data_IF_425479851332
#
_entry.id   IF_425479851332
#
_cell.length_a   1.000
_cell.length_b   1.000
_cell.length_c   1.000
_cell.angle_alpha   90.00
_cell.angle_beta   90.00
_cell.angle_gamma   90.00
#
_symmetry.space_group_name_H-M   'P 1'
#
loop_
_entity.id
_entity.type
_entity.pdbx_description
1 polymer ?
#
# COMPACT_ATOMS: atom_id res chain seq x y z
N UNK A 1 12.30 57.69 -23.65
CA UNK A 1 12.89 56.59 -22.55
C UNK A 1 11.31 55.46 -22.45
N UNK A 2 11.74 54.51 -23.23
CA UNK A 2 10.64 53.38 -22.52
C UNK A 2 11.45 52.27 -23.24
N UNK A 3 12.29 51.05 -22.84
CA UNK A 3 12.66 49.61 -23.05
C UNK A 3 13.23 49.26 -21.84
N UNK A 4 12.86 49.35 -20.81
CA UNK A 4 13.69 48.01 -19.74
C UNK A 4 13.13 47.49 -18.80
N UNK A 5 11.84 47.58 -18.91
CA UNK A 5 11.05 46.56 -17.77
C UNK A 5 10.37 45.68 -18.49
N UNK A 6 10.45 45.14 -19.91
CA UNK A 6 9.79 43.91 -20.18
C UNK A 6 10.69 42.93 -20.22
N UNK A 7 12.14 42.82 -19.74
CA UNK A 7 13.04 41.56 -19.53
C UNK A 7 13.14 41.07 -17.68
N UNK A 8 13.12 42.52 -16.99
CA UNK A 8 13.24 41.77 -15.61
C UNK A 8 12.11 40.83 -15.12
N UNK A 9 10.95 40.67 -15.56
CA UNK A 9 9.30 39.60 -15.34
C UNK A 9 9.88 38.48 -15.57
N UNK A 10 10.62 38.15 -16.60
CA UNK A 10 10.76 36.99 -17.39
C UNK A 10 12.01 36.45 -16.20
N UNK A 11 13.07 36.88 -15.70
CA UNK A 11 14.03 36.89 -15.26
C UNK A 11 14.54 36.41 -13.92
N UNK A 12 13.07 36.90 -13.34
CA UNK A 12 12.85 36.86 -11.78
C UNK A 12 11.87 35.46 -11.91
N UNK A 13 10.93 35.38 -12.99
CA UNK A 13 10.54 33.80 -13.02
C UNK A 13 11.58 32.66 -13.16
N UNK A 14 12.47 33.00 -13.91
CA UNK A 14 13.62 31.98 -13.97
C UNK A 14 14.50 31.46 -12.97
N UNK A 15 14.42 32.88 -12.10
CA UNK A 15 15.28 32.32 -10.60
C UNK A 15 14.76 32.02 -9.58
N UNK A 16 13.24 32.48 -9.46
CA UNK A 16 12.25 31.45 -8.39
C UNK A 16 12.52 30.23 -8.89
N UNK A 17 11.68 29.52 -9.86
CA UNK A 17 11.78 27.93 -10.57
C UNK A 17 13.26 27.58 -10.18
N UNK A 18 14.33 27.92 -10.55
CA UNK A 18 15.89 27.30 -10.32
C UNK A 18 15.90 27.31 -8.57
N UNK A 19 15.36 27.82 -7.91
CA UNK A 19 15.93 28.01 -6.30
C UNK A 19 14.89 26.87 -5.76
N UNK A 20 13.68 26.41 -6.28
CA UNK A 20 12.85 25.75 -5.63
C UNK A 20 13.13 23.99 -5.89
N UNK A 21 13.78 23.87 -7.48
CA UNK A 21 14.14 22.57 -7.80
C UNK A 21 15.65 22.17 -6.96
N UNK A 22 16.33 23.21 -6.63
CA UNK A 22 17.65 22.97 -5.69
C UNK A 22 17.10 22.42 -4.07
N UNK A 23 16.16 23.53 -3.92
CA UNK A 23 15.22 23.27 -2.43
C UNK A 23 14.57 21.74 -2.68
N UNK A 24 14.43 21.08 -3.47
CA UNK A 24 13.67 20.32 -3.67
C UNK A 24 14.35 19.13 -3.85
N UNK A 25 15.60 18.94 -4.50
CA UNK A 25 16.68 18.27 -4.50
C UNK A 25 17.28 17.39 -2.92
N UNK A 26 17.50 18.86 -2.47
CA UNK A 26 18.21 18.68 -0.94
C UNK A 26 17.30 17.73 0.21
N UNK A 27 16.01 18.37 -0.13
CA UNK A 27 15.35 17.95 0.40
C UNK A 27 15.08 16.21 0.50
N UNK A 28 14.93 15.80 -0.90
CA UNK A 28 14.86 14.54 -1.14
C UNK A 28 16.26 13.72 -0.62
N UNK A 29 17.41 14.58 -0.89
CA UNK A 29 18.65 14.10 -0.30
C UNK A 29 18.86 14.08 1.11
N UNK A 30 17.78 14.93 2.10
CA UNK A 30 17.33 14.81 3.61
C UNK A 30 16.48 13.45 3.97
N UNK A 31 15.82 12.81 3.10
CA UNK A 31 14.75 11.83 3.12
C UNK A 31 15.68 10.90 3.12
N UNK A 32 16.84 10.54 2.38
CA UNK A 32 17.21 9.49 2.30
C UNK A 32 18.25 8.99 3.57
N UNK A 33 19.12 10.39 4.34
CA UNK A 33 19.44 10.30 5.42
C UNK A 33 18.36 10.13 6.59
N UNK A 34 17.17 10.49 6.33
CA UNK A 34 16.05 9.21 7.73
C UNK A 34 15.85 8.25 7.47
N UNK A 35 15.51 7.70 5.82
CA UNK A 35 15.62 6.35 5.12
C UNK A 35 16.93 5.60 5.97
N UNK A 36 18.03 5.82 5.98
CA UNK A 36 19.45 5.26 6.27
C UNK A 36 19.30 5.41 8.06
N UNK A 37 19.00 6.42 8.80
CA UNK A 37 18.34 5.77 10.31
C UNK A 37 17.44 5.22 10.50
N UNK A 38 16.30 4.83 9.70
CA UNK A 38 15.15 3.89 10.18
C UNK A 38 15.04 2.61 9.47
N UNK A 39 16.43 2.52 8.62
CA UNK A 39 17.17 0.69 8.05
C UNK A 39 17.91 0.61 9.23
N UNK A 40 18.87 1.45 9.78
CA UNK A 40 19.74 1.11 10.96
C UNK A 40 19.17 0.71 12.00
N UNK A 41 18.00 1.90 12.48
CA UNK A 41 16.78 0.56 13.41
C UNK A 41 16.60 -0.40 13.11
N UNK A 42 16.21 -0.55 12.27
CA UNK A 42 15.25 -2.24 11.60
C UNK A 42 16.39 -2.89 12.18
N UNK A 43 17.50 -2.65 11.30
CA UNK A 43 18.67 -3.71 11.79
C UNK A 43 18.96 -4.22 13.49
N UNK A 44 18.86 -3.41 14.15
CA UNK A 44 19.42 -3.22 15.54
C UNK A 44 17.97 -3.91 16.18
N UNK A 45 17.03 -3.65 15.90
CA UNK A 45 15.58 -4.63 16.15
C UNK A 45 15.47 -6.28 15.63
N UNK A 46 15.95 -6.53 14.27
CA UNK A 46 16.51 -7.73 13.22
C UNK A 46 17.38 -8.55 14.49
N UNK A 47 18.47 -8.20 14.94
CA UNK A 47 19.41 -8.83 15.60
C UNK A 47 19.38 -8.66 17.30
N UNK A 48 18.18 -7.90 17.56
CA UNK A 48 17.25 -8.08 19.06
C UNK A 48 16.63 -9.17 19.26
N UNK A 49 16.13 -9.72 18.29
CA UNK A 49 14.96 -10.76 18.16
C UNK A 49 15.50 -11.66 17.26
N UNK A 50 16.92 -11.80 16.83
CA UNK A 50 17.72 -13.47 16.10
C UNK A 50 18.25 -13.47 17.15
N UNK A 51 18.58 -12.84 18.68
CA UNK A 51 19.59 -12.84 19.52
C UNK A 51 18.07 -13.62 20.88
N UNK A 52 17.30 -13.79 20.70
CA UNK A 52 16.37 -13.95 21.96
C UNK A 52 15.15 -14.97 20.98
N UNK A 53 15.87 -14.81 19.57
CA UNK A 53 14.83 -16.63 19.23
C UNK A 53 16.36 -18.09 19.17
N UNK A 54 17.51 -17.48 19.50
CA UNK A 54 18.21 -18.41 19.21
C UNK A 54 18.75 -18.87 20.60
N UNK A 55 18.13 -17.97 21.77
CA UNK A 55 17.87 -18.79 23.09
C UNK A 55 17.01 -19.31 23.19
N UNK A 56 16.06 -19.05 22.33
CA UNK A 56 14.63 -20.05 22.84
C UNK A 56 14.76 -21.31 22.13
N UNK A 57 15.59 -20.83 21.28
CA UNK A 57 15.95 -22.76 20.52
C UNK A 57 16.84 -22.99 21.33
N UNK A 58 18.21 -22.62 21.90
CA UNK A 58 18.80 -23.11 22.87
C UNK A 58 18.21 -23.87 23.94
N UNK A 59 17.21 -23.45 24.56
CA UNK A 59 15.97 -24.06 25.65
C UNK A 59 15.33 -25.43 25.09
N UNK A 60 14.28 -24.96 23.75
CA UNK A 60 13.76 -25.93 23.51
C UNK A 60 14.80 -27.09 22.90
N UNK A 61 16.12 -26.98 22.69
CA UNK A 61 16.83 -28.13 22.20
C UNK A 61 17.34 -28.85 23.65
N UNK A 62 17.86 -27.97 25.24
CA UNK A 62 18.03 -28.45 26.26
C UNK A 62 17.07 -29.25 26.74
N UNK A 63 15.56 -29.03 26.78
CA UNK A 63 14.27 -29.87 26.99
C UNK A 63 14.06 -30.83 26.65
N UNK A 64 13.89 -30.84 24.86
CA UNK A 64 13.79 -31.98 23.97
C UNK A 64 15.39 -33.15 24.64
N UNK A 65 16.18 -33.01 24.57
CA UNK A 65 17.31 -33.54 25.01
C UNK A 65 16.98 -34.06 26.25
N UNK A 66 16.51 -33.65 27.15
CA UNK A 66 16.32 -34.14 28.66
C UNK A 66 14.60 -34.81 28.32
N UNK A 67 13.96 -34.24 28.08
CA UNK A 67 12.49 -35.22 27.67
C UNK A 67 12.71 -36.42 26.52
N UNK A 68 13.24 -36.28 25.43
CA UNK A 68 13.76 -37.77 24.76
C UNK A 68 14.53 -38.52 25.96
N UNK A 69 15.28 -38.80 26.85
CA UNK A 69 15.96 -39.40 27.54
C UNK A 69 14.80 -39.86 28.38
N UNK A 70 14.56 -38.96 29.17
CA UNK A 70 13.16 -39.28 30.17
C UNK A 70 11.78 -40.62 29.46
N UNK A 71 11.76 -40.56 27.79
CA UNK A 71 10.53 -41.26 27.03
C UNK A 71 11.31 -42.38 27.26
N UNK A 72 12.51 -42.88 26.57
CA UNK A 72 13.21 -44.00 27.03
C UNK A 72 12.75 -45.30 27.73
N UNK A 73 12.74 -45.03 28.78
CA UNK A 73 12.06 -45.36 30.02
C UNK A 73 11.27 -44.80 31.01
N UNK A 74 10.13 -44.31 30.40
CA UNK A 74 9.92 -43.07 31.39
C UNK A 74 9.59 -44.30 33.00
N UNK A 75 9.06 -45.00 33.16
CA UNK A 75 9.23 -46.00 35.18
C UNK A 75 10.19 -45.86 35.81
N UNK A 76 11.47 -46.30 34.89
CA UNK A 76 12.78 -46.30 35.30
C UNK A 76 13.15 -44.48 35.67
N UNK A 77 13.28 -43.57 34.83
CA UNK A 77 13.60 -42.31 34.91
C UNK A 77 12.48 -41.61 36.19
N UNK A 78 11.44 -41.65 35.99
CA UNK A 78 10.33 -41.36 37.15
C UNK A 78 10.89 -41.81 38.64
N UNK A 79 11.07 -42.76 39.22
CA UNK A 79 11.42 -43.25 39.91
C UNK A 79 12.58 -43.14 40.40
N UNK A 80 13.87 -42.70 39.80
CA UNK A 80 15.09 -41.76 40.10
C UNK A 80 14.32 -40.47 40.54
N UNK A 81 14.76 -40.22 42.07
CA UNK A 81 14.80 -38.77 42.62
C UNK A 81 15.11 -37.50 42.56
N UNK A 82 16.05 -38.06 41.49
CA UNK A 82 17.31 -36.63 41.08
C UNK A 82 16.49 -36.35 39.89
N UNK A 83 16.03 -37.50 39.01
CA UNK A 83 15.14 -36.72 37.53
C UNK A 83 14.02 -36.82 38.04
N UNK A 84 13.05 -37.72 39.08
CA UNK A 84 11.93 -36.56 39.40
C UNK A 84 12.32 -34.99 39.67
N UNK A 85 12.88 -34.77 40.97
CA UNK A 85 12.97 -33.24 41.06
C UNK A 85 13.86 -32.31 39.55
N UNK A 86 14.76 -32.96 39.44
CA UNK A 86 15.24 -31.93 37.84
C UNK A 86 13.87 -32.00 36.98
N UNK A 87 12.64 -32.85 36.94
CA UNK A 87 12.18 -32.42 35.95
C UNK A 87 10.60 -31.46 36.67
N UNK A 88 10.37 -31.96 38.07
CA UNK A 88 9.50 -30.40 38.65
C UNK A 88 10.41 -29.15 38.47
N UNK A 89 11.36 -28.91 38.85
CA UNK A 89 12.01 -27.96 38.52
C UNK A 89 11.89 -27.02 37.24
N UNK A 90 12.47 -28.09 35.98
CA UNK A 90 11.58 -27.59 34.93
C UNK A 90 10.47 -27.05 34.79
N UNK A 91 9.27 -27.70 35.08
CA UNK A 91 7.79 -27.25 35.36
C UNK A 91 8.09 -26.35 36.08
N UNK A 92 8.04 -25.84 36.58
CA UNK A 92 8.30 -25.47 38.07
C UNK A 92 9.14 -23.66 37.54
N UNK A 93 10.23 -23.94 37.07
CA UNK A 93 10.76 -22.60 37.52
C UNK A 93 11.84 -22.31 35.69
N UNK A 94 12.22 -23.59 35.44
CA UNK A 94 13.04 -23.05 34.25
C UNK A 94 11.92 -23.14 33.08
N UNK A 95 10.83 -23.12 33.12
CA UNK A 95 9.71 -22.39 32.21
C UNK A 95 9.43 -20.79 32.69
N UNK A 96 9.14 -20.79 33.62
CA UNK A 96 9.25 -19.13 33.82
C UNK A 96 10.57 -18.30 33.17
N UNK A 97 11.52 -18.44 33.24
CA UNK A 97 12.89 -18.01 32.20
C UNK A 97 12.30 -18.22 30.95
N UNK A 98 11.88 -19.13 30.35
CA UNK A 98 11.49 -19.11 28.68
C UNK A 98 9.84 -18.41 28.52
N UNK A 99 9.22 -18.33 29.45
CA UNK A 99 8.05 -17.45 29.81
C UNK A 99 8.37 -15.77 29.37
N UNK A 100 9.47 -15.75 30.43
CA UNK A 100 10.30 -14.43 30.27
C UNK A 100 10.91 -13.52 29.51
N UNK A 101 11.64 -14.63 29.20
CA UNK A 101 11.76 -14.49 27.81
C UNK A 101 10.96 -14.14 26.20
N UNK A 102 10.23 -15.14 26.33
CA UNK A 102 8.76 -14.60 25.37
C UNK A 102 8.24 -13.67 25.25
N UNK A 103 7.79 -13.22 26.47
CA UNK A 103 7.31 -11.79 26.80
C UNK A 103 7.77 -10.41 26.84
N UNK A 104 9.67 -10.78 26.70
CA UNK A 104 10.14 -9.73 26.90
C UNK A 104 9.57 -8.83 25.40
N UNK A 105 9.43 -7.72 25.76
CA UNK A 105 9.36 -6.99 24.26
C UNK A 105 10.66 -6.14 23.75
N UNK A 106 11.31 -6.12 22.63
CA UNK A 106 12.55 -6.02 22.17
C UNK A 106 11.62 -4.79 20.88
N UNK A 107 10.77 -4.43 20.85
CA UNK A 107 10.21 -3.62 19.71
C UNK A 107 10.18 -2.00 20.30
N UNK A 108 10.02 -1.65 21.94
CA UNK A 108 9.66 -0.65 22.53
C UNK A 108 11.28 0.49 22.14
N UNK A 109 11.89 0.11 22.18
CA UNK A 109 13.46 0.58 21.72
C UNK A 109 13.67 1.07 19.74
N UNK A 110 13.12 0.04 19.57
CA UNK A 110 12.83 0.42 18.02
C UNK A 110 11.67 1.66 17.48
N UNK A 111 10.50 1.25 18.21
CA UNK A 111 9.46 2.21 17.99
C UNK A 111 9.83 3.65 18.59
N UNK A 112 10.75 3.62 19.55
CA UNK A 112 10.87 4.91 20.12
C UNK A 112 11.87 5.77 18.71
N UNK A 113 13.17 4.56 18.08
CA UNK A 113 13.35 5.51 16.95
C UNK A 113 13.21 6.14 15.72
N UNK A 114 11.57 5.22 15.71
CA UNK A 114 11.05 5.70 14.10
C UNK A 114 10.13 6.65 15.19
N UNK A 115 9.38 6.81 15.67
CA UNK A 115 8.41 8.10 16.41
C UNK A 115 9.64 9.38 16.52
N UNK A 116 10.51 9.16 17.14
CA UNK A 116 11.96 10.34 17.25
C UNK A 116 12.43 10.71 16.12
N UNK A 117 12.57 9.87 14.69
CA UNK A 117 12.74 10.01 13.43
C UNK A 117 11.67 10.92 12.64
N UNK A 118 9.89 10.17 12.62
CA UNK A 118 9.06 11.25 12.15
C UNK A 118 8.80 12.58 13.13
N UNK A 119 9.14 13.27 14.01
CA UNK A 119 8.88 13.87 14.99
C UNK A 119 10.41 15.04 14.63
N UNK A 120 11.71 14.53 14.63
CA UNK A 120 13.06 15.05 14.73
C UNK A 120 13.33 15.00 13.32
N UNK A 121 12.89 14.09 12.70
CA UNK A 121 13.57 14.02 11.11
C UNK A 121 12.57 14.49 9.86
N UNK A 122 12.71 15.44 8.78
CA UNK A 122 12.13 15.05 7.49
C UNK A 122 11.62 13.69 7.14
N UNK A 123 10.17 13.81 7.02
CA UNK A 123 9.42 12.43 6.91
C UNK A 123 8.39 13.11 6.04
N UNK A 124 8.35 12.28 4.68
CA UNK A 124 7.04 12.75 3.43
C UNK A 124 5.32 12.85 4.23
N UNK A 125 4.74 13.18 3.81
CA UNK A 125 3.33 13.09 4.18
C UNK A 125 2.71 12.93 2.68
N UNK A 126 1.49 11.99 3.42
CA UNK A 126 0.68 11.83 1.96
C UNK A 126 0.25 12.89 0.71
N UNK A 127 0.36 14.14 1.20
CA UNK A 127 0.45 15.34 0.49
C UNK A 127 1.70 14.95 -0.71
N UNK A 128 2.73 14.74 -0.05
CA UNK A 128 4.05 14.71 -0.90
C UNK A 128 4.33 13.65 -1.81
N UNK A 129 3.68 12.92 -1.29
CA UNK A 129 3.15 11.06 -2.24
C UNK A 129 2.61 11.98 -3.12
N UNK A 130 1.24 11.95 -2.97
CA UNK A 130 0.19 12.78 -4.29
C UNK A 130 0.83 13.71 -5.25
N UNK A 131 1.63 14.62 -4.44
CA UNK A 131 2.92 15.44 -5.43
C UNK A 131 3.61 14.75 -6.44
N UNK A 132 4.17 13.73 -6.12
CA UNK A 132 5.17 12.88 -6.71
C UNK A 132 4.63 12.40 -7.98
N UNK A 133 3.71 11.64 -7.73
CA UNK A 133 2.48 10.70 -8.17
C UNK A 133 2.25 11.62 -9.61
N UNK A 134 1.45 13.36 -8.88
CA UNK A 134 0.72 13.98 -9.87
C UNK A 134 2.42 14.61 -11.01
N UNK A 135 3.15 14.59 -10.50
CA UNK A 135 4.66 14.63 -11.50
C UNK A 135 4.87 13.87 -12.24
N UNK A 136 4.50 12.51 -11.64
CA UNK A 136 4.78 11.17 -12.86
C UNK A 136 3.76 11.48 -13.75
N UNK A 137 2.64 11.57 -13.68
CA UNK A 137 1.09 11.67 -14.67
C UNK A 137 1.43 12.63 -15.46
N UNK A 138 1.45 14.20 -14.73
CA UNK A 138 2.42 15.25 -15.82
C UNK A 138 3.40 14.84 -16.53
N UNK A 139 4.09 13.92 -16.12
CA UNK A 139 5.43 13.50 -17.54
C UNK A 139 4.33 13.00 -18.49
N UNK A 140 3.87 11.75 -17.98
CA UNK A 140 2.97 10.40 -18.73
C UNK A 140 2.21 11.64 -20.04
N UNK A 141 1.27 12.50 -19.44
CA UNK A 141 0.83 13.45 -20.00
C UNK A 141 1.11 14.20 -21.30
N UNK A 142 2.08 14.96 -20.91
CA UNK A 142 2.72 15.90 -21.60
C UNK A 142 3.91 15.59 -22.47
N UNK A 143 4.01 14.15 -22.63
CA UNK A 143 5.02 13.71 -23.45
C UNK A 143 4.40 12.24 -24.46
N UNK A 144 3.12 11.94 -23.45
CA UNK A 144 1.97 10.55 -23.93
C UNK A 144 2.83 9.37 -24.17
N UNK A 145 3.65 9.51 -23.05
CA UNK A 145 4.22 8.06 -22.60
C UNK A 145 3.56 7.01 -22.23
N UNK A 146 3.74 5.37 -23.20
CA UNK A 146 3.05 4.53 -22.25
C UNK A 146 3.45 3.84 -21.22
N UNK A 147 1.87 3.95 -20.21
CA UNK A 147 1.98 3.08 -18.63
C UNK A 147 3.49 2.16 -18.63
N UNK A 148 3.14 1.23 -19.60
CA UNK A 148 4.10 0.04 -19.05
C UNK A 148 6.18 0.66 -19.55
N UNK A 149 5.71 1.02 -20.77
CA UNK A 149 7.40 1.52 -20.93
C UNK A 149 7.41 2.36 -19.52
N UNK A 150 7.09 3.28 -18.92
CA UNK A 150 7.14 4.04 -17.58
C UNK A 150 7.61 3.30 -16.36
N UNK A 151 6.49 2.07 -16.36
CA UNK A 151 6.79 0.88 -15.89
C UNK A 151 7.82 0.47 -15.87
N UNK A 152 8.75 0.05 -16.57
CA UNK A 152 9.40 -0.44 -17.22
C UNK A 152 10.64 0.19 -16.86
N UNK A 153 10.92 2.12 -16.57
CA UNK A 153 11.84 2.67 -16.65
C UNK A 153 12.50 3.36 -17.35
N UNK A 154 11.56 2.98 -18.76
CA UNK A 154 12.23 2.93 -20.03
C UNK A 154 11.69 4.12 -20.72
N UNK A 155 12.19 4.93 -21.23
CA UNK A 155 11.89 6.27 -22.12
C UNK A 155 12.72 6.21 -23.27
N UNK A 156 12.14 6.33 -24.39
CA UNK A 156 12.62 6.15 -25.66
C UNK A 156 13.70 5.08 -25.90
N UNK A 157 13.84 4.10 -25.25
CA UNK A 157 14.33 2.66 -25.48
C UNK A 157 15.44 2.66 -24.90
N UNK A 158 15.15 3.53 -23.56
CA UNK A 158 17.06 3.76 -22.91
C UNK A 158 15.82 3.72 -21.68
N UNK A 159 16.41 2.45 -20.69
CA UNK A 159 16.12 2.13 -19.33
C UNK A 159 17.43 3.12 -18.28
N UNK A 160 16.35 4.10 -17.41
CA UNK A 160 16.90 5.04 -16.38
C UNK A 160 16.62 4.73 -15.60
N UNK A 161 15.65 3.51 -15.03
CA UNK A 161 15.71 3.35 -13.34
C UNK A 161 15.44 2.09 -13.30
N UNK A 162 15.12 1.44 -12.27
CA UNK A 162 14.66 0.35 -11.50
C UNK A 162 12.74 0.03 -12.13
N UNK A 163 12.68 -0.90 -12.37
CA UNK A 163 11.20 -1.13 -12.63
C UNK A 163 10.29 -1.15 -11.57
N UNK A 164 9.08 -0.61 -11.74
CA UNK A 164 7.67 -0.61 -10.73
C UNK A 164 7.66 -2.09 -10.59
N UNK A 165 7.04 -2.24 -9.11
CA UNK A 165 6.16 -3.07 -8.85
C UNK A 165 4.58 -3.20 -9.23
N UNK A 166 3.91 -4.32 -8.89
CA UNK A 166 2.45 -3.96 -9.03
C UNK A 166 2.14 -3.28 -8.20
N UNK A 167 2.35 -3.11 -6.65
CA UNK A 167 2.19 -1.84 -5.77
C UNK A 167 2.60 -0.93 -6.38
N UNK A 168 3.60 -0.50 -6.55
CA UNK A 168 3.97 0.89 -7.23
C UNK A 168 3.18 1.46 -8.16
N UNK A 169 2.67 0.59 -9.06
CA UNK A 169 1.56 0.66 -10.23
C UNK A 169 0.78 0.79 -9.64
N UNK A 170 -0.14 0.13 -8.45
CA UNK A 170 -1.07 0.39 -7.63
C UNK A 170 -1.44 1.71 -7.03
N UNK A 171 -0.64 1.97 -6.63
CA UNK A 171 -0.45 3.34 -5.93
C UNK A 171 -0.75 4.80 -6.56
N UNK A 172 0.05 4.31 -8.08
CA UNK A 172 0.13 5.56 -8.64
C UNK A 172 -1.29 5.75 -8.98
N UNK A 173 -2.35 4.28 -9.55
CA UNK A 173 -3.47 4.49 -9.93
C UNK A 173 -4.03 5.03 -8.99
N UNK A 174 -3.95 4.37 -7.45
CA UNK A 174 -4.52 4.65 -6.37
C UNK A 174 -4.51 6.39 -5.78
N UNK A 175 -3.22 6.77 -6.00
CA UNK A 175 -3.64 8.61 -6.31
C UNK A 175 -4.08 9.49 -7.13
N UNK A 176 -4.12 8.97 -8.55
CA UNK A 176 -4.76 9.21 -9.75
C UNK A 176 -6.28 8.93 -9.23
N UNK A 177 -6.71 8.02 -8.37
CA UNK A 177 -8.19 7.41 -7.94
C UNK A 177 -8.33 8.62 -7.07
N UNK A 178 -8.18 9.00 -6.03
CA UNK A 178 -8.04 10.25 -5.30
C UNK A 178 -8.20 10.98 -5.79
N UNK A 179 -7.33 11.80 -6.99
CA UNK A 179 -7.34 13.09 -7.47
C UNK A 179 -8.75 13.16 -8.70
N UNK A 180 -9.58 12.00 -8.48
CA UNK A 180 -10.89 12.07 -9.83
C UNK A 180 -9.79 11.61 -11.03
N UNK A 181 -9.30 11.25 -11.38
CA UNK A 181 -8.54 10.95 -12.46
C UNK A 181 -9.16 9.24 -13.12
N UNK A 182 -10.14 8.86 -13.28
CA UNK A 182 -10.74 8.00 -13.26
C UNK A 182 -9.73 7.15 -14.52
N UNK A 183 -9.41 8.16 -15.38
CA UNK A 183 -8.47 7.77 -16.75
C UNK A 183 -7.04 6.86 -16.44
N UNK A 184 -6.69 7.83 -15.56
CA UNK A 184 -4.98 7.56 -15.42
C UNK A 184 -5.12 6.17 -13.93
N UNK A 185 -6.29 6.38 -13.62
CA UNK A 185 -6.50 5.44 -12.56
C UNK A 185 -6.67 3.79 -13.08
N UNK A 186 -7.56 3.87 -14.23
CA UNK A 186 -7.34 2.61 -15.67
C UNK A 186 -6.33 2.08 -15.88
N UNK A 187 -5.16 3.43 -16.55
CA UNK A 187 -4.19 3.20 -16.51
C UNK A 187 -3.31 1.88 -16.28
N UNK A 188 -2.96 2.93 -15.04
CA UNK A 188 -1.93 2.09 -13.47
C UNK A 188 -2.83 1.09 -13.22
N UNK A 189 -3.56 0.88 -12.87
CA UNK A 189 -4.14 -0.66 -12.52
C UNK A 189 -4.34 -1.74 -13.53
N UNK A 190 -4.48 -0.89 -14.47
CA UNK A 190 -4.14 -2.14 -15.72
C UNK A 190 -2.88 -2.65 -15.52
N UNK A 191 -1.94 -2.10 -15.57
CA UNK A 191 -0.39 -2.47 -15.30
C UNK A 191 0.09 -3.11 -14.39
N UNK A 192 -0.65 -2.54 -13.05
CA UNK A 192 -0.63 -3.57 -12.13
C UNK A 192 -1.24 -4.64 -12.21
N UNK A 193 -2.20 -4.86 -12.88
CA UNK A 193 -2.80 -6.10 -12.94
C UNK A 193 -1.82 -7.33 -13.82
N UNK A 194 -1.48 -6.53 -14.50
CA UNK A 194 -0.17 -7.17 -15.81
C UNK A 194 0.36 -7.88 -14.89
N UNK A 195 1.54 -6.85 -14.18
CA UNK A 195 2.59 -7.03 -13.12
C UNK A 195 2.41 -8.22 -12.25
N UNK A 196 1.62 -7.79 -11.38
CA UNK A 196 0.86 -8.84 -10.58
C UNK A 196 1.09 -10.16 -10.96
N UNK A 197 0.75 -10.65 -12.39
CA UNK A 197 0.47 -12.07 -12.78
C UNK A 197 1.55 -12.30 -13.19
N UNK A 198 2.82 -11.88 -13.43
CA UNK A 198 4.11 -11.98 -13.59
C UNK A 198 5.18 -12.12 -12.37
N UNK A 199 4.61 -11.36 -11.18
CA UNK A 199 5.24 -11.39 -10.05
C UNK A 199 5.81 -12.68 -9.45
N UNK A 200 6.67 -13.02 -8.81
CA UNK A 200 6.71 -14.57 -8.24
C UNK A 200 6.74 -14.35 -6.65
N UNK A 201 6.48 -12.84 -6.29
CA UNK A 201 6.14 -12.70 -4.37
C UNK A 201 4.75 -11.19 -5.33
N UNK A 202 3.92 -11.35 -5.14
CA UNK A 202 2.50 -11.14 -5.28
C UNK A 202 2.74 -9.29 -4.02
N UNK A 203 3.14 -8.76 -4.58
CA UNK A 203 2.91 -7.04 -3.84
C UNK A 203 1.96 -6.53 -3.27
N UNK A 204 0.68 -7.08 -4.31
CA UNK A 204 -0.37 -6.19 -3.71
C UNK A 204 -1.57 -7.26 -4.15
N UNK A 205 -2.66 -6.73 -3.37
CA UNK A 205 -3.72 -8.12 -3.47
C UNK A 205 -4.83 -7.62 -4.83
N UNK A 206 -5.33 -8.77 -5.76
CA UNK A 206 -5.94 -8.60 -7.23
C UNK A 206 -6.98 -8.11 -6.78
N UNK A 207 -7.35 -8.62 -5.73
CA UNK A 207 -8.68 -7.93 -4.96
C UNK A 207 -9.23 -6.36 -5.01
N UNK A 208 -7.57 -5.52 -4.56
CA UNK A 208 -8.02 -4.48 -4.16
C UNK A 208 -7.77 -3.80 -5.78
N UNK A 209 -7.13 -4.55 -6.71
CA UNK A 209 -6.79 -3.65 -8.15
C UNK A 209 -8.09 -3.85 -8.41
N UNK A 210 -8.55 -4.87 -8.71
CA UNK A 210 -10.19 -5.00 -9.88
C UNK A 210 -11.16 -4.27 -8.49
N UNK A 211 -11.54 -4.04 -7.79
CA UNK A 211 -12.03 -2.90 -6.91
C UNK A 211 -12.01 -1.39 -7.25
N UNK A 212 -10.81 -0.99 -8.01
CA UNK A 212 -10.39 0.24 -8.23
C UNK A 212 -11.14 0.38 -10.01
N UNK A 213 -10.14 -1.10 -10.37
CA UNK A 213 -11.02 -0.93 -11.98
C UNK A 213 -12.26 -0.48 -12.53
N UNK A 214 -12.74 -1.82 -11.65
CA UNK A 214 -14.56 -1.29 -11.55
C UNK A 214 -15.22 -0.33 -11.71
N UNK A 215 -14.83 0.41 -10.68
CA UNK A 215 -15.76 1.53 -10.02
C UNK A 215 -14.91 2.84 -11.23
N UNK A 216 -13.69 2.92 -11.11
CA UNK A 216 -13.06 3.76 -12.35
C UNK A 216 -13.77 3.66 -14.01
N UNK A 217 -13.87 2.27 -14.13
CA UNK A 217 -14.83 1.90 -15.59
C UNK A 217 -15.90 2.12 -15.23
N UNK A 218 -16.84 2.69 -14.66
CA UNK A 218 -17.94 2.93 -14.31
C UNK A 218 -18.14 4.27 -14.54
N UNK A 219 -16.86 4.98 -14.09
CA UNK A 219 -16.83 6.44 -14.01
C UNK A 219 -16.44 6.96 -15.29
N UNK A 220 -15.85 6.12 -16.34
CA UNK A 220 -15.42 6.28 -17.43
C UNK A 220 -16.73 5.80 -18.38
N UNK A 221 -17.87 5.91 -17.97
CA UNK A 221 -19.18 5.21 -18.68
C UNK A 221 -19.29 3.68 -18.98
N UNK A 222 -18.36 3.02 -18.92
CA UNK A 222 -18.56 1.56 -19.08
C UNK A 222 -19.35 0.38 -18.47
N UNK A 223 -20.68 0.51 -18.05
CA UNK A 223 -21.47 0.24 -17.43
C UNK A 223 -21.31 -1.26 -16.99
N UNK A 224 -21.09 -1.85 -18.34
CA UNK A 224 -21.34 -3.50 -18.83
C UNK A 224 -19.28 -4.17 -18.29
N UNK A 225 -18.72 -3.62 -18.59
CA UNK A 225 -17.45 -3.26 -17.88
C UNK A 225 -17.13 -3.64 -16.58
N UNK A 226 -17.97 -2.89 -16.08
CA UNK A 226 -17.49 -2.34 -14.66
C UNK A 226 -18.42 -3.15 -13.74
N UNK A 227 -19.40 -3.80 -14.54
CA UNK A 227 -20.30 -5.13 -13.56
C UNK A 227 -19.76 -6.75 -13.77
N UNK A 228 -18.92 -6.59 -14.97
CA UNK A 228 -17.88 -7.65 -14.98
C UNK A 228 -16.89 -7.89 -14.28
N UNK A 229 -15.88 -6.74 -14.11
CA UNK A 229 -15.03 -6.44 -13.08
C UNK A 229 -15.60 -6.91 -11.86
N UNK A 230 -16.43 -6.56 -11.37
CA UNK A 230 -17.26 -6.46 -9.99
C UNK A 230 -17.89 -7.87 -9.80
N UNK A 231 -18.18 -8.68 -10.54
CA UNK A 231 -18.82 -9.92 -10.54
C UNK A 231 -17.03 -11.05 -10.59
N UNK A 232 -16.48 -10.36 -11.14
CA UNK A 232 -15.13 -11.44 -11.10
C UNK A 232 -14.33 -10.95 -9.52
N UNK A 233 -14.37 -9.68 -9.30
CA UNK A 233 -14.44 -9.35 -7.61
C UNK A 233 -15.01 -10.42 -6.34
N UNK A 234 -16.52 -10.63 -7.09
CA UNK A 234 -17.14 -11.23 -6.01
C UNK A 234 -17.27 -12.91 -6.09
N UNK A 235 -16.24 -13.47 -7.69
CA UNK A 235 -16.21 -14.79 -7.42
C UNK A 235 -15.08 -14.69 -6.42
N UNK A 236 -13.88 -14.00 -6.16
CA UNK A 236 -13.06 -14.09 -5.37
C UNK A 236 -12.97 -13.78 -3.99
N UNK A 237 -13.89 -12.75 -3.79
CA UNK A 237 -14.26 -12.33 -2.54
C UNK A 237 -15.41 -12.25 -2.41
N UNK A 238 -16.45 -13.20 -2.03
CA UNK A 238 -17.90 -13.66 -1.91
C UNK A 238 -18.37 -12.48 -1.22
N UNK A 239 -17.66 -11.81 0.05
CA UNK A 239 -17.98 -11.25 1.04
C UNK A 239 -17.88 -9.91 1.26
N UNK A 240 -17.59 -9.35 -0.09
CA UNK A 240 -16.79 -8.00 -0.24
C UNK A 240 -18.67 -7.39 -0.19
N UNK A 241 -18.39 -5.97 0.89
CA UNK A 241 -19.68 -5.41 1.24
C UNK A 241 -19.68 -4.19 -0.26
N UNK A 242 -18.93 -3.93 -0.66
CA UNK A 242 -18.87 -2.44 -1.76
C UNK A 242 -19.31 -2.98 -2.97
N UNK A 243 -18.82 -4.41 -3.25
CA UNK A 243 -18.76 -5.18 -4.68
C UNK A 243 -19.84 -5.58 -4.54
N UNK A 244 -20.99 -6.02 -3.78
CA UNK A 244 -22.36 -6.47 -3.81
C UNK A 244 -23.55 -5.06 -3.83
N UNK A 245 -22.87 -3.78 -3.32
CA UNK A 245 -23.80 -2.97 -3.28
C UNK A 245 -23.50 -1.98 -5.07
N UNK A 246 -22.30 -2.45 -5.33
CA UNK A 246 -22.00 -2.04 -6.78
C UNK A 246 -22.76 -2.64 -7.92
N UNK A 247 -22.81 -4.06 -7.28
CA UNK A 247 -23.05 -4.72 -8.72
C UNK A 247 -24.65 -4.60 -8.75
N UNK A 248 -25.72 -4.60 -7.82
CA UNK A 248 -27.15 -4.71 -7.64
C UNK A 248 -27.23 -3.22 -8.49
N UNK A 249 -26.74 -1.97 -7.79
CA UNK A 249 -26.54 -0.48 -8.38
C UNK A 249 -25.90 -0.53 -10.16
N UNK A 250 -25.10 -1.27 -11.04
CA UNK A 250 -24.85 -1.57 -12.34
C UNK A 250 -26.48 -2.25 -12.99
N UNK A 251 -26.64 -3.06 -12.33
CA UNK A 251 -27.40 -4.13 -12.93
C UNK A 251 -28.82 -3.43 -13.39
N UNK A 252 -29.67 -2.50 -12.24
CA UNK A 252 -30.33 -1.04 -11.89
C UNK A 252 -30.37 -0.55 -13.43
N UNK A 253 -29.29 0.25 -13.32
CA UNK A 253 -28.80 1.03 -14.11
C UNK A 253 -29.04 0.53 -15.63
N UNK A 254 -28.13 -0.33 -15.67
CA UNK A 254 -28.32 -1.26 -17.40
C UNK A 254 -29.91 -1.14 -17.77
N UNK A 255 -30.57 -1.97 -16.67
CA UNK A 255 -31.80 -2.58 -16.83
C UNK A 255 -32.77 -0.52 -17.52
N UNK A 256 -32.60 0.00 -16.66
CA UNK A 256 -33.29 1.47 -17.10
C UNK A 256 -32.77 2.29 -18.12
N UNK A 257 -31.11 1.71 -18.77
CA UNK A 257 -30.69 2.11 -19.96
C UNK A 257 -31.02 1.55 -21.12
N UNK A 258 -32.15 0.40 -20.81
CA UNK A 258 -32.43 -0.64 -21.72
C UNK A 258 -34.20 -0.16 -22.09
N UNK A 259 -34.65 0.13 -20.95
CA UNK A 259 -36.06 0.99 -21.33
C UNK A 259 -36.16 2.17 -21.77
N UNK A 260 -34.89 3.05 -21.88
CA UNK A 260 -35.10 4.33 -22.55
C UNK A 260 -35.06 3.92 -24.10
N UNK A 261 -34.39 3.11 -24.40
CA UNK A 261 -34.09 2.89 -25.56
C UNK A 261 -34.98 1.96 -26.31
N UNK A 262 -36.45 1.59 -25.60
CA UNK A 262 -37.15 0.96 -26.91
C UNK A 262 -38.50 1.87 -26.68
N UNK A 263 -38.36 3.20 -25.92
CA UNK A 263 -39.69 3.75 -25.53
C UNK A 263 -39.70 4.95 -26.37
N UNK A 264 -38.34 5.91 -26.95
CA UNK A 264 -38.54 7.16 -27.25
C UNK A 264 -38.02 7.40 -28.96
N UNK A 265 -39.03 7.52 -29.65
CA UNK A 265 -39.18 8.14 -30.60
C UNK A 265 -39.62 9.38 -29.74
N UNK A 266 -38.54 10.62 -30.41
CA UNK A 266 -39.36 12.49 -30.15
C UNK A 266 -38.84 12.46 -28.67
N UNK A 267 -38.03 13.61 -28.41
CA UNK A 267 -37.44 14.79 -28.21
C UNK A 267 -36.45 14.97 -26.74
N UNK A 268 -35.61 15.47 -27.04
CA UNK A 268 -34.41 16.23 -26.08
C UNK A 268 -34.98 16.54 -24.61
N UNK A 269 -34.92 16.09 -23.62
CA UNK A 269 -34.45 16.90 -22.24
C UNK A 269 -33.23 16.38 -21.44
N UNK A 270 -32.62 17.59 -20.67
CA UNK A 270 -31.63 17.88 -20.85
C UNK A 270 -31.59 17.04 -19.01
N UNK A 271 -31.11 16.02 -18.84
CA UNK A 271 -31.06 15.46 -17.14
C UNK A 271 -30.06 16.10 -15.92
N UNK A 272 -30.40 17.45 -15.24
CA UNK A 272 -29.56 17.52 -14.60
C UNK A 272 -29.09 16.59 -13.31
N UNK A 273 -27.83 16.98 -12.98
CA UNK A 273 -27.36 16.69 -11.28
C UNK A 273 -27.63 16.42 -10.40
N UNK A 274 -28.14 14.90 -10.11
CA UNK A 274 -28.69 14.85 -8.45
C UNK A 274 -27.80 13.46 -8.23
N UNK A 275 -27.75 12.67 -9.01
CA UNK A 275 -26.71 11.39 -8.74
C UNK A 275 -25.24 11.93 -7.90
N UNK A 276 -24.78 12.91 -8.24
CA UNK A 276 -23.10 13.41 -7.55
C UNK A 276 -23.37 13.75 -6.56
N UNK A 277 -24.57 13.94 -5.80
CA UNK A 277 -24.69 14.40 -4.18
C UNK A 277 -25.07 13.46 -3.26
N UNK A 278 -25.31 12.31 -3.55
CA UNK A 278 -25.42 11.19 -2.79
C UNK A 278 -24.26 10.47 -2.54
N UNK A 279 -23.36 10.20 -3.70
CA UNK A 279 -21.93 9.78 -3.54
C UNK A 279 -20.72 10.54 -3.25
N UNK A 280 -21.25 12.16 -2.91
CA UNK A 280 -20.27 12.74 -2.45
C UNK A 280 -20.31 12.86 -1.01
N UNK A 281 -21.46 12.65 -0.61
CA UNK A 281 -22.08 12.53 1.20
C UNK A 281 -21.33 11.16 1.52
N UNK A 282 -21.51 9.79 0.94
CA UNK A 282 -20.84 8.93 1.10
C UNK A 282 -19.02 8.75 0.98
N UNK A 283 -18.54 9.74 0.14
CA UNK A 283 -16.87 9.80 0.18
C UNK A 283 -16.54 10.79 1.13
N UNK A 284 -17.11 12.02 2.00
CA UNK A 284 -17.06 12.96 2.69
C UNK A 284 -16.83 12.18 3.88
N UNK A 285 -18.17 11.07 4.38
CA UNK A 285 -18.07 9.88 5.68
C UNK A 285 -17.23 9.13 5.38
N UNK A 286 -16.21 8.69 4.38
CA UNK A 286 -15.17 7.60 4.54
C UNK A 286 -14.20 8.29 4.83
N UNK A 287 -13.83 9.65 4.29
CA UNK A 287 -12.74 10.26 4.30
C UNK A 287 -12.44 10.52 6.15
N UNK A 288 -13.74 10.53 7.01
CA UNK A 288 -13.66 10.95 8.60
C UNK A 288 -13.03 10.00 9.17
N UNK A 289 -13.40 8.66 8.47
CA UNK A 289 -12.93 6.93 9.62
C UNK A 289 -11.61 7.03 9.17
N UNK A 290 -11.03 7.78 8.48
CA UNK A 290 -9.63 7.15 8.28
C UNK A 290 -8.72 8.22 8.86
N UNK A 291 -9.05 9.56 9.49
CA UNK A 291 -8.15 10.08 10.62
C UNK A 291 -8.11 9.65 11.72
N UNK A 292 -8.48 8.45 12.01
CA UNK A 292 -8.24 7.94 13.46
C UNK A 292 -7.10 6.97 13.38
N UNK A 293 -6.29 6.33 12.97
CA UNK A 293 -5.17 5.68 13.48
C UNK A 293 -4.11 6.45 13.46
#
# INVERSE_FOLDING_TARGET
>A
MFRCHLLIVPLLFLSQVRCEVFTALADLQELLNTEAVLIHSLENYIRAEELKIDLLKRYADIYNKQHNKATEDVESYVANPLNAYTLVKRMTTDWQEVESLITTDVSKDYMANISYAKENMKFPTDEDLNGAAAAVIRLQDTYRLDTASLARGELNGVKYSSELTAADCFELGRQSYNNGDFYHTLLWMREADERLSREQNKTVDKGEILEYLAFSTYKEGNINLALDLTNKLLEMVPTHERAKGNKVYYEEEIQKGSYKKKGDDETDDIITNEGVTIVRKYIVLSLQWETVW
#
